data_IF_598322212911
#
_entry.id   IF_598322212911
#
_cell.length_a   1.000
_cell.length_b   1.000
_cell.length_c   1.000
_cell.angle_alpha   90.00
_cell.angle_beta   90.00
_cell.angle_gamma   90.00
#
_symmetry.space_group_name_H-M   'P 1'
#
loop_
_entity.id
_entity.type
_entity.pdbx_description
1 polymer ?
#
# COMPACT_ATOMS: atom_id res chain seq x y z
N UNK A 1 -0.93 -3.14 -23.03
CA UNK A 1 -0.22 -4.26 -22.48
C UNK A 1 1.36 -3.75 -22.89
N UNK A 2 1.59 -3.41 -24.41
CA UNK A 2 3.50 -2.29 -24.28
C UNK A 2 2.89 -1.33 -23.14
N UNK A 3 1.96 -0.79 -23.16
CA UNK A 3 1.37 0.94 -21.92
C UNK A 3 2.14 0.15 -20.68
N UNK A 4 1.78 -0.66 -19.93
CA UNK A 4 2.99 -0.87 -18.67
C UNK A 4 4.15 -1.07 -18.96
N UNK A 5 4.67 -1.78 -19.90
CA UNK A 5 5.97 -1.98 -19.92
C UNK A 5 6.66 -0.81 -20.04
N UNK A 6 6.18 0.30 -20.72
CA UNK A 6 6.43 1.45 -21.48
C UNK A 6 6.60 2.49 -20.82
N UNK A 7 5.78 2.98 -19.58
CA UNK A 7 5.35 3.16 -18.28
C UNK A 7 6.82 2.77 -17.21
N UNK A 8 6.82 1.84 -17.39
CA UNK A 8 8.02 0.63 -16.66
C UNK A 8 9.51 1.23 -16.82
N UNK A 9 9.39 1.28 -18.02
CA UNK A 9 11.08 2.21 -18.62
C UNK A 9 10.72 3.10 -18.32
N UNK A 10 10.30 4.10 -18.52
CA UNK A 10 9.95 4.92 -18.56
C UNK A 10 10.66 5.71 -17.01
N UNK A 11 9.76 4.70 -16.08
CA UNK A 11 10.35 5.10 -14.61
C UNK A 11 11.41 5.18 -14.05
N UNK A 12 12.22 3.89 -14.90
CA UNK A 12 13.49 3.03 -14.76
C UNK A 12 14.54 4.21 -15.25
N UNK A 13 14.21 4.14 -16.70
CA UNK A 13 15.42 5.37 -17.46
C UNK A 13 15.25 6.56 -16.02
N UNK A 14 14.19 7.41 -15.76
CA UNK A 14 13.93 8.62 -14.88
C UNK A 14 14.86 8.23 -13.73
N UNK A 15 14.70 7.40 -12.76
CA UNK A 15 15.80 6.82 -12.12
C UNK A 15 16.94 6.97 -12.23
N UNK A 16 17.40 6.21 -13.22
CA UNK A 16 18.78 5.77 -14.24
C UNK A 16 19.20 7.77 -14.13
N UNK A 17 18.66 8.42 -14.99
CA UNK A 17 18.82 9.69 -15.38
C UNK A 17 19.14 10.30 -14.08
N UNK A 18 18.39 10.08 -13.33
CA UNK A 18 18.86 11.15 -11.62
C UNK A 18 20.56 10.75 -11.29
N UNK A 19 20.52 9.27 -11.16
CA UNK A 19 22.22 8.67 -10.94
C UNK A 19 23.24 9.48 -11.59
N UNK A 20 23.25 9.15 -13.35
CA UNK A 20 23.94 9.64 -13.92
C UNK A 20 24.20 11.12 -13.72
N UNK A 21 22.94 11.89 -13.78
CA UNK A 21 22.98 13.32 -13.84
C UNK A 21 23.53 14.01 -12.68
N UNK A 22 23.78 13.03 -11.54
CA UNK A 22 24.52 13.47 -10.13
C UNK A 22 25.70 12.38 -10.05
N UNK A 23 26.35 11.54 -11.04
CA UNK A 23 27.32 10.78 -10.42
C UNK A 23 28.63 11.19 -9.75
N UNK A 24 29.09 12.51 -10.62
CA UNK A 24 30.65 13.17 -10.32
C UNK A 24 30.08 13.54 -8.69
N UNK A 25 28.96 14.16 -8.45
CA UNK A 25 29.08 14.41 -7.15
C UNK A 25 28.79 13.27 -5.67
N UNK A 26 27.60 12.17 -6.27
CA UNK A 26 27.64 11.34 -5.56
C UNK A 26 29.52 10.43 -5.32
N UNK A 27 30.36 10.37 -6.47
CA UNK A 27 31.60 10.12 -6.58
C UNK A 27 32.56 10.87 -6.11
N UNK A 28 32.57 11.92 -5.56
CA UNK A 28 33.21 12.83 -4.78
C UNK A 28 32.92 12.95 -3.55
N UNK A 29 31.56 12.88 -2.62
CA UNK A 29 31.42 12.86 -1.70
C UNK A 29 31.63 10.74 -1.40
N UNK A 30 31.57 9.95 -2.10
CA UNK A 30 32.19 9.02 -1.81
C UNK A 30 33.88 8.60 -1.19
N UNK A 31 34.26 9.50 -2.51
CA UNK A 31 35.86 9.61 -2.16
C UNK A 31 36.02 10.53 -1.18
N UNK A 32 35.39 11.48 -0.51
CA UNK A 32 35.86 11.97 0.60
C UNK A 32 35.29 11.78 1.65
N UNK A 33 34.74 10.25 1.90
CA UNK A 33 34.87 9.22 2.92
C UNK A 33 33.21 8.88 3.61
N UNK A 34 32.13 9.62 2.69
CA UNK A 34 30.69 9.03 3.15
C UNK A 34 30.46 7.75 2.68
N UNK A 35 29.61 7.45 3.22
CA UNK A 35 29.56 6.12 2.70
C UNK A 35 28.23 5.94 1.43
N UNK A 36 28.70 5.00 0.62
CA UNK A 36 27.78 4.88 -0.67
C UNK A 36 26.56 4.75 -0.28
N UNK A 37 25.70 4.27 0.84
CA UNK A 37 24.55 4.03 0.93
C UNK A 37 23.82 5.15 1.53
N UNK A 38 24.54 6.40 1.99
CA UNK A 38 24.22 7.75 2.60
C UNK A 38 24.24 8.79 1.34
N UNK A 39 24.98 8.36 0.33
CA UNK A 39 25.36 9.81 -0.60
C UNK A 39 23.81 9.51 -1.61
N UNK A 40 23.78 8.10 -1.77
CA UNK A 40 22.58 7.66 -2.84
C UNK A 40 21.18 7.38 -2.15
N UNK A 41 20.78 7.62 -1.13
CA UNK A 41 19.76 7.81 0.01
C UNK A 41 19.85 9.21 0.12
N UNK A 42 20.49 10.13 -0.20
CA UNK A 42 20.92 11.54 0.12
C UNK A 42 20.07 12.28 -0.93
N UNK A 43 20.82 11.69 -2.37
CA UNK A 43 19.96 11.70 -3.77
C UNK A 43 18.56 11.36 -4.23
N UNK A 44 18.35 10.28 -3.47
CA UNK A 44 16.71 10.02 -3.84
C UNK A 44 15.51 10.29 -2.82
N UNK A 45 16.65 11.12 -1.74
CA UNK A 45 15.53 11.28 -0.59
C UNK A 45 14.41 12.55 -1.48
N UNK A 46 14.23 13.24 -1.97
CA UNK A 46 13.03 13.71 -2.37
C UNK A 46 11.76 12.92 -3.01
N UNK A 47 12.36 11.51 -3.01
CA UNK A 47 10.86 10.39 -3.74
C UNK A 47 11.42 8.96 -3.03
N UNK A 48 11.24 9.86 -1.55
CA UNK A 48 11.29 8.62 -0.81
C UNK A 48 11.86 7.19 -0.60
N UNK A 49 13.01 7.34 -0.72
CA UNK A 49 14.21 6.44 -0.80
C UNK A 49 14.84 6.38 0.66
N UNK A 50 15.66 5.19 1.20
CA UNK A 50 15.86 5.48 2.29
C UNK A 50 16.51 4.21 2.25
N UNK A 51 17.97 4.49 3.17
CA UNK A 51 19.06 3.62 2.96
C UNK A 51 18.90 2.14 3.24
N UNK A 52 17.48 1.35 3.53
CA UNK A 52 16.96 -0.33 3.36
C UNK A 52 16.79 -0.47 1.63
N UNK A 53 16.54 0.55 0.86
CA UNK A 53 16.04 0.22 0.22
C UNK A 53 17.44 0.33 -0.98
N UNK A 54 18.44 1.58 -0.34
CA UNK A 54 19.05 1.50 -1.12
C UNK A 54 20.42 0.39 -1.45
N UNK A 55 20.61 -0.43 0.23
CA UNK A 55 20.88 -1.53 1.02
C UNK A 55 20.83 -2.81 -0.26
N UNK A 56 19.18 -2.90 -0.21
CA UNK A 56 18.45 -4.09 -0.70
C UNK A 56 19.12 -3.98 -2.23
N UNK A 57 18.99 -2.93 -2.83
CA UNK A 57 19.16 -2.73 -4.20
C UNK A 57 20.69 -3.10 -4.54
N UNK A 58 21.83 -2.59 -3.96
CA UNK A 58 22.89 -2.97 -4.23
C UNK A 58 23.28 -4.43 -3.96
N UNK A 59 22.69 -4.93 -3.00
CA UNK A 59 22.99 -6.49 -2.70
C UNK A 59 22.68 -7.43 -3.75
N UNK A 60 20.77 -7.36 -4.07
CA UNK A 60 20.30 -7.39 -5.27
C UNK A 60 20.76 -7.73 -6.43
N UNK A 61 21.53 -6.65 -7.07
CA UNK A 61 21.96 -6.37 -8.35
C UNK A 61 23.52 -7.22 -8.10
N UNK A 62 24.04 -7.38 -7.04
CA UNK A 62 25.81 -7.72 -7.22
C UNK A 62 26.92 -6.72 -6.77
N UNK A 63 26.27 -5.43 -6.70
CA UNK A 63 26.79 -4.11 -6.72
C UNK A 63 27.34 -3.53 -5.30
N UNK A 64 27.32 -4.19 -4.85
CA UNK A 64 27.89 -4.00 -2.63
C UNK A 64 29.19 -3.60 -2.81
N UNK A 65 30.02 -4.46 -3.45
CA UNK A 65 31.40 -5.14 -3.18
C UNK A 65 32.20 -3.77 -4.27
N UNK A 66 31.33 -3.81 -5.27
CA UNK A 66 31.69 -2.83 -6.63
C UNK A 66 32.05 -1.14 -6.02
N UNK A 67 33.00 -0.68 -6.03
CA UNK A 67 33.40 0.66 -6.47
C UNK A 67 32.57 1.17 -7.35
N UNK A 68 31.45 2.48 -6.66
CA UNK A 68 30.70 3.35 -7.67
C UNK A 68 31.59 3.88 -9.21
N UNK A 69 32.70 3.92 -8.69
CA UNK A 69 33.38 4.78 -9.89
C UNK A 69 33.42 3.77 -11.05
N UNK A 70 33.31 2.41 -10.67
CA UNK A 70 33.40 1.22 -11.97
C UNK A 70 32.16 1.01 -12.61
N UNK A 71 31.12 1.64 -11.84
CA UNK A 71 30.17 1.40 -12.43
C UNK A 71 30.20 1.29 -13.75
N UNK A 72 29.36 0.47 -14.98
CA UNK A 72 29.31 1.14 -16.09
C UNK A 72 27.80 0.90 -16.47
N UNK A 73 27.63 1.31 -17.48
CA UNK A 73 25.78 1.97 -17.69
C UNK A 73 24.73 0.93 -18.06
N UNK A 74 25.36 0.05 -17.79
CA UNK A 74 24.84 -1.57 -17.67
C UNK A 74 24.08 -1.41 -15.84
N UNK A 75 25.28 -1.45 -15.07
CA UNK A 75 25.49 -1.71 -13.89
C UNK A 75 24.88 -0.53 -12.86
N UNK A 76 24.50 0.77 -13.75
CA UNK A 76 23.83 1.58 -13.18
C UNK A 76 22.28 1.47 -13.81
N UNK A 77 22.11 1.34 -14.93
CA UNK A 77 20.79 1.25 -15.20
C UNK A 77 19.74 -0.36 -14.18
N UNK A 78 20.78 -1.42 -13.75
CA UNK A 78 20.28 -2.31 -13.39
C UNK A 78 20.09 -2.22 -11.85
N UNK A 79 20.67 -1.69 -11.40
CA UNK A 79 20.77 -0.72 -9.76
C UNK A 79 19.33 0.24 -9.76
N UNK A 80 19.38 1.11 -10.86
CA UNK A 80 18.01 1.65 -10.89
C UNK A 80 16.44 1.21 -10.86
N UNK A 81 16.84 -0.04 -11.69
CA UNK A 81 15.45 -0.85 -11.95
C UNK A 81 15.55 -1.63 -10.67
N UNK A 82 16.12 -2.34 -9.90
CA UNK A 82 16.19 -2.58 -8.19
C UNK A 82 15.54 -1.41 -7.47
N UNK A 83 16.15 -0.35 -7.31
CA UNK A 83 16.21 0.40 -6.54
C UNK A 83 14.57 1.04 -6.87
N UNK A 84 14.21 0.99 -7.84
CA UNK A 84 12.58 2.05 -8.28
C UNK A 84 11.58 0.18 -7.70
N UNK A 85 11.82 -0.85 -8.14
CA UNK A 85 11.54 -1.82 -7.82
C UNK A 85 10.99 -2.20 -5.91
N UNK A 86 11.81 -2.04 -5.73
CA UNK A 86 12.14 -2.15 -3.97
C UNK A 86 11.58 -1.03 -3.57
N UNK A 87 11.85 0.52 -3.85
CA UNK A 87 11.27 1.44 -3.24
C UNK A 87 9.91 2.10 -3.69
N UNK A 88 9.24 1.44 -4.64
CA UNK A 88 8.15 1.60 -5.11
C UNK A 88 7.60 0.44 -5.49
N UNK A 89 7.33 -0.34 -4.51
CA UNK A 89 6.12 -1.92 -5.15
C UNK A 89 5.14 -1.53 -5.82
N UNK A 90 4.94 -2.35 -6.76
CA UNK A 90 3.33 -1.67 -7.97
C UNK A 90 2.79 -2.92 -7.98
N UNK A 91 1.44 -2.74 -8.27
CA UNK A 91 0.79 -3.55 -8.79
C UNK A 91 -0.14 -2.94 -10.22
N UNK A 92 -0.59 -4.16 -11.12
CA UNK A 92 -1.33 -3.97 -11.95
C UNK A 92 -3.06 -3.94 -11.98
N UNK A 93 -3.69 -2.85 -12.14
CA UNK A 93 -5.00 -2.75 -11.96
C UNK A 93 -5.19 -3.01 -13.63
N UNK A 94 -5.87 -4.16 -14.45
CA UNK A 94 -6.32 -4.69 -15.36
C UNK A 94 -8.29 -3.93 -15.32
N UNK A 95 -8.38 -2.50 -15.84
CA UNK A 95 -9.00 -2.10 -15.71
C UNK A 95 -9.92 -2.86 -17.18
N UNK A 96 -11.49 -2.39 -16.76
CA UNK A 96 -12.35 -2.23 -17.93
C UNK A 96 -12.80 -4.18 -18.09
N UNK A 97 -12.89 -5.05 -17.22
CA UNK A 97 -13.25 -6.76 -17.17
C UNK A 97 -14.92 -6.26 -17.67
N UNK A 98 -15.45 -5.35 -17.93
CA UNK A 98 -16.89 -5.03 -18.18
C UNK A 98 -16.83 -5.36 -19.72
N UNK A 99 -15.98 -5.45 -20.29
CA UNK A 99 -16.04 -5.14 -21.57
C UNK A 99 -15.83 -6.51 -22.70
N UNK A 100 -16.56 -7.11 -23.90
CA UNK A 100 -16.08 -8.45 -23.89
C UNK A 100 -15.33 -8.38 -24.68
N UNK A 101 -14.91 -9.69 -24.48
CA UNK A 101 -13.56 -10.02 -24.79
C UNK A 101 -12.13 -9.91 -23.77
N UNK A 102 -12.83 -8.61 -22.82
CA UNK A 102 -11.34 -8.59 -21.52
C UNK A 102 -11.23 -9.57 -21.17
N UNK A 103 -11.89 -11.26 -21.19
CA UNK A 103 -11.25 -12.22 -20.12
C UNK A 103 -9.94 -12.15 -21.05
N UNK A 104 -9.75 -12.51 -22.22
CA UNK A 104 -8.46 -13.25 -22.68
C UNK A 104 -7.51 -12.06 -23.19
N UNK A 105 -7.44 -10.89 -22.81
CA UNK A 105 -6.49 -9.78 -21.91
C UNK A 105 -6.15 -9.91 -21.03
N UNK A 106 -6.91 -10.23 -19.68
CA UNK A 106 -6.65 -10.24 -18.64
C UNK A 106 -5.88 -11.39 -18.46
N UNK A 107 -6.30 -12.73 -18.70
CA UNK A 107 -5.56 -13.80 -18.54
C UNK A 107 -4.15 -13.95 -19.67
N UNK A 108 -3.75 -13.30 -20.63
CA UNK A 108 -2.66 -12.79 -21.10
C UNK A 108 -1.59 -11.81 -20.42
N UNK A 109 -2.33 -10.81 -19.99
CA UNK A 109 -1.78 -9.78 -18.51
C UNK A 109 -0.84 -10.65 -17.48
N UNK A 110 -2.16 -11.44 -17.03
CA UNK A 110 -0.98 -12.30 -15.84
C UNK A 110 -0.28 -13.28 -15.85
N UNK A 111 0.18 -13.56 -17.16
CA UNK A 111 0.39 -14.75 -17.89
C UNK A 111 2.26 -14.02 -17.99
N UNK A 112 1.76 -12.79 -18.47
CA UNK A 112 3.16 -12.03 -18.58
C UNK A 112 3.98 -11.41 -17.66
N UNK A 113 2.81 -10.70 -16.41
CA UNK A 113 3.47 -10.62 -15.49
C UNK A 113 3.11 -11.22 -14.44
N UNK A 114 3.88 -12.80 -14.28
CA UNK A 114 3.25 -13.60 -13.41
C UNK A 114 4.25 -12.85 -11.93
N UNK A 115 5.38 -12.31 -11.96
CA UNK A 115 6.14 -11.63 -10.75
C UNK A 115 5.14 -10.38 -10.26
N UNK A 116 3.98 -10.08 -10.67
CA UNK A 116 3.57 -8.89 -10.53
C UNK A 116 1.90 -9.30 -10.24
N UNK A 117 1.34 -8.66 -9.28
CA UNK A 117 -0.01 -8.40 -8.67
C UNK A 117 -0.79 -7.87 -9.49
N UNK A 118 -1.44 -8.61 -10.66
CA UNK A 118 -2.84 -8.07 -11.66
C UNK A 118 -4.06 -8.48 -10.99
N UNK A 119 -4.89 -7.67 -11.00
CA UNK A 119 -5.75 -7.84 -10.03
C UNK A 119 -7.22 -7.01 -11.38
N UNK A 120 -8.34 -7.64 -11.70
CA UNK A 120 -9.28 -7.44 -12.16
C UNK A 120 -9.94 -6.37 -11.86
N UNK A 121 -10.66 -5.35 -12.83
CA UNK A 121 -11.48 -4.22 -12.35
C UNK A 121 -12.37 -3.72 -13.00
N UNK A 122 -13.31 -3.23 -12.72
CA UNK A 122 -14.42 -2.48 -13.72
C UNK A 122 -14.77 -0.77 -12.74
N UNK A 123 -13.99 0.13 -13.03
CA UNK A 123 -14.11 1.08 -12.76
C UNK A 123 -15.40 1.63 -12.84
N UNK A 124 -16.02 1.55 -13.87
CA UNK A 124 -17.60 2.30 -14.49
C UNK A 124 -18.50 1.49 -13.52
N UNK A 125 -18.31 0.04 -13.47
CA UNK A 125 -19.38 -0.63 -12.70
C UNK A 125 -18.92 0.10 -11.31
N UNK A 126 -18.15 0.18 -10.40
CA UNK A 126 -17.81 0.73 -9.04
C UNK A 126 -18.41 2.27 -9.07
N UNK A 127 -18.20 3.12 -9.71
CA UNK A 127 -18.46 4.01 -10.11
C UNK A 127 -20.30 4.51 -9.91
N UNK A 128 -20.62 3.63 -10.78
CA UNK A 128 -21.73 3.30 -10.56
C UNK A 128 -23.09 2.96 -9.51
N UNK A 129 -22.12 1.93 -9.22
CA UNK A 129 -23.01 1.57 -7.42
C UNK A 129 -22.70 2.84 -6.49
N UNK A 130 -21.42 3.49 -6.68
CA UNK A 130 -21.27 4.35 -5.50
C UNK A 130 -22.30 5.53 -5.71
N UNK A 131 -22.40 6.09 -6.70
CA UNK A 131 -23.08 6.95 -7.47
C UNK A 131 -24.88 6.76 -6.91
N UNK A 132 -25.13 5.29 -7.21
CA UNK A 132 -26.28 4.83 -6.78
C UNK A 132 -26.67 4.95 -5.37
N UNK A 133 -25.73 4.80 -4.53
CA UNK A 133 -25.82 3.96 -2.99
C UNK A 133 -25.90 5.81 -2.32
N UNK A 134 -25.48 7.03 -2.98
CA UNK A 134 -24.77 8.55 -2.62
C UNK A 134 -26.52 8.68 -3.14
N UNK A 135 -27.44 7.73 -3.62
CA UNK A 135 -28.52 8.53 -4.26
C UNK A 135 -29.84 7.88 -3.12
N UNK A 136 -29.14 7.29 -2.28
CA UNK A 136 -29.91 5.87 -1.71
C UNK A 136 -31.24 5.27 -2.39
N UNK A 137 -30.86 4.70 -3.45
CA UNK A 137 -31.43 3.90 -4.31
C UNK A 137 -30.98 2.15 -3.97
N UNK A 138 -29.55 2.15 -3.38
CA UNK A 138 -29.15 0.80 -3.25
C UNK A 138 -28.57 1.21 -1.87
N UNK A 139 -28.26 0.01 -1.25
CA UNK A 139 -27.26 -0.62 0.40
C UNK A 139 -26.41 -1.08 -0.76
N UNK A 140 -25.08 -0.24 -0.76
CA UNK A 140 -23.80 -0.97 -1.16
C UNK A 140 -22.48 -0.82 -0.20
N UNK A 141 -21.21 -1.42 0.09
CA UNK A 141 -20.33 -1.16 0.97
C UNK A 141 -19.04 -1.11 -0.43
N UNK A 142 -18.40 -0.49 -0.33
CA UNK A 142 -17.19 -0.81 -1.40
C UNK A 142 -16.40 -1.50 -1.36
N UNK A 143 -16.56 -2.43 -2.27
CA UNK A 143 -15.79 -3.96 -2.43
C UNK A 143 -16.88 -4.60 -2.27
N UNK A 144 -18.01 -5.02 -2.04
CA UNK A 144 -18.92 -5.58 -1.12
C UNK A 144 -19.50 -6.58 -2.75
N UNK A 145 -19.40 -7.88 -2.32
CA UNK A 145 -19.56 -8.69 -3.61
C UNK A 145 -21.18 -8.91 -3.77
N UNK A 146 -21.98 -7.86 -3.18
CA UNK A 146 -23.59 -7.77 -3.26
C UNK A 146 -24.02 -6.36 -3.19
N UNK A 147 -24.95 -6.40 -3.62
CA UNK A 147 -25.68 -4.68 -3.32
C UNK A 147 -27.24 -5.21 -2.98
N UNK A 148 -27.86 -4.58 -2.20
CA UNK A 148 -29.33 -4.30 -2.27
C UNK A 148 -29.96 -3.24 -3.03
N UNK A 149 -31.02 -3.63 -3.69
CA UNK A 149 -31.70 -2.31 -4.27
C UNK A 149 -32.92 -1.71 -3.77
N UNK A 150 -32.99 -0.82 -2.77
CA UNK A 150 -34.00 -0.33 -1.39
C UNK A 150 -34.98 -0.11 -2.19
N UNK A 151 -35.08 1.32 -3.54
CA UNK A 151 -36.40 1.71 -4.48
C UNK A 151 -35.65 1.35 -5.77
N UNK A 152 -36.74 0.17 -6.27
CA UNK A 152 -37.17 -0.46 -7.35
C UNK A 152 -37.40 0.62 -8.68
N UNK A 153 -38.69 1.42 -8.05
CA UNK A 153 -39.73 2.12 -8.00
C UNK A 153 -39.42 3.04 -8.51
N UNK A 154 -38.33 4.19 -7.85
CA UNK A 154 -37.59 5.08 -8.79
C UNK A 154 -36.38 4.90 -9.85
N UNK A 155 -36.18 3.47 -10.35
CA UNK A 155 -34.88 3.71 -10.99
C UNK A 155 -35.41 3.42 -12.42
N UNK A 156 -35.44 3.54 -13.52
CA UNK A 156 -35.13 3.63 -14.75
C UNK A 156 -34.73 2.48 -15.78
N UNK A 157 -35.68 1.79 -16.35
CA UNK A 157 -35.15 0.40 -17.47
C UNK A 157 -33.55 0.45 -17.68
N UNK A 158 -32.62 1.23 -18.15
CA UNK A 158 -31.43 1.78 -18.28
C UNK A 158 -30.40 1.71 -17.17
N UNK A 159 -30.85 1.84 -15.71
CA UNK A 159 -29.97 1.80 -14.40
C UNK A 159 -30.47 0.52 -14.00
N UNK A 160 -31.84 0.28 -13.60
CA UNK A 160 -32.11 -1.63 -13.92
C UNK A 160 -30.95 -2.17 -14.28
N UNK A 161 -31.29 -2.19 -15.99
CA UNK A 161 -30.26 -2.87 -16.43
C UNK A 161 -28.98 -2.85 -16.34
N UNK A 162 -28.54 -1.87 -15.72
CA UNK A 162 -27.16 -1.55 -15.97
C UNK A 162 -26.58 -2.40 -14.59
N UNK A 163 -27.44 -2.31 -13.32
CA UNK A 163 -27.25 -2.73 -12.08
C UNK A 163 -26.96 -3.97 -12.07
N UNK A 164 -27.93 -4.67 -13.09
CA UNK A 164 -28.55 -6.42 -13.42
C UNK A 164 -26.92 -6.70 -13.96
N UNK A 165 -26.52 -5.95 -15.21
CA UNK A 165 -25.25 -6.48 -15.66
C UNK A 165 -24.03 -6.73 -14.55
N UNK A 166 -24.13 -5.17 -13.56
CA UNK A 166 -22.83 -5.47 -12.73
C UNK A 166 -23.46 -6.67 -11.61
N UNK A 167 -24.55 -7.23 -11.56
CA UNK A 167 -24.53 -8.18 -10.97
C UNK A 167 -24.53 -9.55 -11.35
N UNK A 168 -25.01 -9.64 -12.52
CA UNK A 168 -24.27 -10.90 -13.42
C UNK A 168 -23.15 -10.82 -13.75
N UNK A 169 -22.44 -9.81 -14.66
CA UNK A 169 -21.63 -10.09 -15.38
C UNK A 169 -20.18 -9.71 -14.64
N UNK A 170 -20.31 -9.06 -13.47
CA UNK A 170 -19.16 -8.42 -13.12
C UNK A 170 -19.21 -9.08 -11.90
N UNK A 171 -20.25 -9.08 -11.06
CA UNK A 171 -20.09 -9.71 -9.55
C UNK A 171 -20.15 -11.40 -9.74
N UNK A 172 -21.45 -11.98 -10.83
CA UNK A 172 -20.93 -13.11 -10.74
C UNK A 172 -19.49 -13.83 -11.37
N UNK A 173 -18.87 -13.40 -12.26
CA UNK A 173 -18.08 -13.78 -13.11
C UNK A 173 -16.53 -13.06 -11.60
N UNK A 174 -16.47 -12.08 -10.98
CA UNK A 174 -14.83 -11.84 -10.71
C UNK A 174 -15.75 -11.74 -8.98
N UNK A 175 -16.68 -11.98 -8.62
CA UNK A 175 -17.09 -11.88 -7.26
C UNK A 175 -17.21 -10.46 -6.99
N UNK A 176 -16.52 -9.37 -7.21
CA UNK A 176 -16.87 -7.89 -7.18
C UNK A 176 -15.80 -6.79 -8.13
N UNK A 177 -15.97 -5.65 -8.27
CA UNK A 177 -15.87 -4.46 -9.07
C UNK A 177 -14.43 -4.67 -8.94
N UNK A 178 -13.60 -4.91 -7.89
CA UNK A 178 -12.03 -4.85 -7.92
C UNK A 178 -11.30 -3.75 -7.90
N UNK A 179 -11.92 -3.02 -7.86
CA UNK A 179 -10.96 -1.55 -7.31
C UNK A 179 -10.94 -1.43 -5.61
N UNK A 180 -11.87 -1.62 -4.77
CA UNK A 180 -11.70 -1.66 -3.24
C UNK A 180 -10.66 -2.70 -3.05
N UNK A 181 -10.89 -3.94 -3.54
CA UNK A 181 -10.11 -4.92 -3.72
C UNK A 181 -8.17 -4.62 -4.51
N UNK A 182 -8.23 -3.90 -5.17
CA UNK A 182 -6.52 -3.24 -5.70
C UNK A 182 -6.46 -2.56 -4.59
N UNK A 183 -7.16 -1.85 -3.49
CA UNK A 183 -6.82 -0.54 -2.61
C UNK A 183 -5.88 -1.42 -1.39
N UNK A 184 -7.28 -2.74 -0.96
CA UNK A 184 -6.65 -3.36 0.08
C UNK A 184 -5.69 -4.23 -0.31
N UNK A 185 -4.96 -4.88 -1.65
CA UNK A 185 -4.38 -5.58 -1.96
C UNK A 185 -3.00 -4.46 -1.89
N UNK A 186 -3.15 -3.16 -2.31
CA UNK A 186 -1.93 -2.14 -2.14
C UNK A 186 -1.41 -1.59 -0.67
N UNK A 187 -2.49 -1.80 -0.07
CA UNK A 187 -2.25 -1.39 1.44
C UNK A 187 -1.24 -2.54 2.05
N UNK A 188 -2.23 -3.45 2.36
CA UNK A 188 -2.16 -5.03 3.08
C UNK A 188 -0.93 -5.70 3.01
N UNK A 189 -0.44 -6.14 1.34
CA UNK A 189 -0.25 -6.98 0.68
C UNK A 189 1.03 -6.29 0.17
N UNK A 190 1.11 -5.23 -0.44
CA UNK A 190 2.03 -4.61 -1.77
C UNK A 190 2.99 -4.24 -0.14
N UNK A 191 2.34 -2.85 0.64
CA UNK A 191 3.07 -2.17 1.88
C UNK A 191 3.36 -2.87 2.80
N UNK A 192 2.42 -4.48 2.91
CA UNK A 192 2.34 -5.10 4.29
C UNK A 192 2.55 -3.94 5.36
N UNK A 193 0.98 -3.04 5.40
CA UNK A 193 0.61 -2.64 6.25
C UNK A 193 -0.23 -3.17 7.13
N UNK A 194 -0.72 -2.85 8.63
CA UNK A 194 -1.47 -3.90 9.63
C UNK A 194 -2.30 -2.99 10.45
N UNK A 195 -3.55 -2.78 9.84
CA UNK A 195 -4.40 -1.85 10.56
C UNK A 195 -4.40 -2.26 12.58
N UNK A 196 -4.51 -0.97 13.23
CA UNK A 196 -4.17 -1.22 14.48
C UNK A 196 -5.06 -0.18 14.90
N UNK A 197 -5.92 -0.70 16.07
CA UNK A 197 -7.39 -0.03 16.95
C UNK A 197 -6.49 0.61 18.05
N UNK A 198 -5.85 1.95 18.33
CA UNK A 198 -5.63 2.12 19.71
C UNK A 198 -6.82 2.69 20.46
N UNK A 199 -7.07 2.46 21.64
CA UNK A 199 -8.59 2.62 21.96
C UNK A 199 -7.56 3.11 24.02
N UNK A 200 -8.60 4.48 24.65
CA UNK A 200 -7.55 5.18 25.98
C UNK A 200 -8.43 4.20 27.21
N UNK A 201 -10.00 3.73 26.74
CA UNK A 201 -10.67 3.15 27.80
C UNK A 201 -10.51 1.47 27.77
N UNK A 202 -10.62 0.81 28.19
CA UNK A 202 -10.22 -0.68 27.65
C UNK A 202 -11.56 -1.84 28.29
N UNK A 203 -12.27 -1.02 29.12
CA UNK A 203 -13.52 -1.50 29.00
C UNK A 203 -14.72 -1.15 27.79
N UNK A 204 -14.75 -0.03 27.03
CA UNK A 204 -15.77 0.48 26.67
C UNK A 204 -15.07 0.01 25.25
N UNK A 205 -13.74 -0.22 24.77
CA UNK A 205 -12.90 -0.45 23.68
C UNK A 205 -13.09 1.41 23.22
N UNK A 206 -13.10 2.21 23.66
CA UNK A 206 -13.47 3.62 23.58
C UNK A 206 -12.24 4.68 23.60
N UNK A 207 -12.42 5.98 23.18
CA UNK A 207 -11.64 6.88 23.53
C UNK A 207 -12.66 8.05 24.82
N UNK A 208 -11.59 9.14 25.37
CA UNK A 208 -12.35 9.74 26.13
C UNK A 208 -13.66 10.79 26.10
N UNK A 209 -13.87 10.34 25.09
CA UNK A 209 -15.44 10.64 24.19
C UNK A 209 -16.76 9.58 24.66
N UNK A 210 -16.37 8.66 24.66
CA UNK A 210 -17.36 7.50 24.62
C UNK A 210 -17.60 6.97 22.87
N UNK A 211 -16.84 7.38 21.72
CA UNK A 211 -16.61 6.86 20.69
C UNK A 211 -15.92 5.09 20.92
N UNK A 212 -16.26 4.39 20.61
CA UNK A 212 -16.05 3.25 20.23
C UNK A 212 -15.20 2.73 19.02
N UNK A 213 -13.73 2.51 19.22
CA UNK A 213 -13.16 2.35 17.91
C UNK A 213 -12.83 3.39 17.39
N UNK A 214 -12.25 4.60 18.10
CA UNK A 214 -12.05 5.62 17.13
C UNK A 214 -11.42 6.14 15.83
N UNK A 215 -9.76 5.55 15.95
CA UNK A 215 -9.34 5.30 15.00
C UNK A 215 -8.45 4.29 14.31
N UNK A 216 -8.24 4.25 13.83
CA UNK A 216 -7.45 2.98 13.21
C UNK A 216 -6.51 3.95 12.47
N UNK A 217 -5.19 3.14 12.53
CA UNK A 217 -3.47 3.43 12.19
C UNK A 217 -3.13 2.37 11.38
N UNK A 218 -2.60 2.62 10.46
CA UNK A 218 -1.94 1.68 9.74
C UNK A 218 -0.35 1.84 9.98
N UNK A 219 -0.07 0.73 9.91
CA UNK A 219 1.51 0.82 10.61
C UNK A 219 2.16 -0.26 9.74
N UNK A 220 3.38 -0.38 9.62
CA UNK A 220 4.00 -1.54 8.49
C UNK A 220 4.13 -2.83 9.71
N UNK A 221 4.51 -3.50 8.77
CA UNK A 221 5.11 -4.89 9.12
C UNK A 221 6.24 -5.05 10.31
N UNK A 222 6.12 -5.78 11.44
CA UNK A 222 7.01 -5.64 12.57
C UNK A 222 6.99 -4.13 13.09
N UNK A 223 5.99 -3.04 12.85
CA UNK A 223 5.89 -2.01 14.25
C UNK A 223 5.75 -2.54 15.24
N UNK A 224 6.36 -1.81 16.00
CA UNK A 224 6.03 -2.00 17.85
C UNK A 224 5.33 -1.26 18.80
N UNK A 225 4.80 -1.16 19.65
CA UNK A 225 4.18 -0.69 20.59
C UNK A 225 4.63 0.45 20.55
N UNK A 226 6.30 0.64 20.81
CA UNK A 226 6.42 2.00 20.96
C UNK A 226 6.55 2.84 19.92
N UNK A 227 6.42 2.41 18.50
CA UNK A 227 5.60 2.85 16.99
C UNK A 227 4.80 3.47 17.06
N UNK A 228 3.48 3.03 17.47
CA UNK A 228 2.13 3.34 17.52
C UNK A 228 1.89 4.31 18.72
N UNK A 229 2.92 4.86 19.86
CA UNK A 229 2.66 5.20 20.13
C UNK A 229 3.47 7.06 19.81
N UNK A 230 4.79 6.40 19.22
CA UNK A 230 5.20 7.69 18.46
C UNK A 230 4.16 8.16 17.19
N UNK A 231 3.40 7.31 16.53
CA UNK A 231 2.29 7.58 15.84
C UNK A 231 1.43 8.71 16.27
N UNK A 232 0.93 8.62 17.78
CA UNK A 232 -0.38 8.77 18.42
C UNK A 232 0.11 10.19 19.19
N UNK A 233 1.87 10.05 19.97
CA UNK A 233 1.92 11.26 20.00
C UNK A 233 3.15 11.22 20.51
N UNK A 234 4.22 12.27 20.36
CA UNK A 234 5.46 11.68 20.80
C UNK A 234 5.74 11.93 22.22
N UNK A 235 4.72 12.53 23.08
CA UNK A 235 5.20 12.23 24.18
C UNK A 235 4.80 11.03 25.09
N UNK A 236 3.81 10.23 24.44
CA UNK A 236 3.10 9.05 24.80
C UNK A 236 4.86 8.22 25.24
N UNK A 237 5.54 8.06 24.07
CA UNK A 237 6.75 7.29 24.36
C UNK A 237 7.74 7.45 25.54
N UNK A 238 7.82 8.99 25.79
CA UNK A 238 8.50 9.30 27.34
C UNK A 238 7.94 8.64 28.03
N UNK A 239 6.83 8.64 28.39
CA UNK A 239 6.18 7.66 29.23
C UNK A 239 5.83 6.41 28.93
N UNK A 240 6.20 5.60 28.24
CA UNK A 240 5.17 4.18 27.87
C UNK A 240 6.21 3.28 28.63
N UNK A 241 4.97 2.41 29.14
CA UNK A 241 5.62 1.28 30.05
C UNK A 241 4.99 0.01 29.39
N UNK A 242 4.17 0.22 29.02
CA UNK A 242 3.69 -1.17 27.94
C UNK A 242 2.49 -0.92 27.17
N UNK A 243 2.43 -1.76 26.47
CA UNK A 243 1.03 -1.75 25.57
C UNK A 243 0.31 -2.49 26.31
N UNK A 244 -1.39 -3.03 26.05
CA UNK A 244 -2.40 -4.01 26.89
C UNK A 244 -3.03 -3.96 25.32
N UNK A 245 -3.13 -5.69 25.07
CA UNK A 245 -3.97 -5.98 23.92
C UNK A 245 -5.25 -6.55 24.90
N UNK A 246 -6.09 -5.93 23.94
CA UNK A 246 -7.89 -5.85 24.89
C UNK A 246 -8.28 -7.26 24.10
N UNK A 247 -8.26 -8.10 23.36
CA UNK A 247 -8.57 -9.13 23.03
C UNK A 247 -8.03 -10.47 23.95
N UNK A 248 -7.15 -10.45 23.99
CA UNK A 248 -6.92 -11.56 24.88
C UNK A 248 -6.71 -10.82 26.49
N UNK A 249 -6.51 -9.84 26.69
CA UNK A 249 -6.19 -8.94 28.30
C UNK A 249 -5.03 -8.97 28.56
N UNK A 250 -3.99 -9.15 27.97
CA UNK A 250 -2.47 -9.13 27.65
C UNK A 250 -1.52 -7.98 28.27
N UNK A 251 -0.98 -7.86 28.90
CA UNK A 251 0.16 -6.80 28.95
C UNK A 251 1.45 -7.29 27.87
N UNK A 252 1.20 -6.23 27.00
CA UNK A 252 2.29 -6.23 25.82
C UNK A 252 3.89 -5.42 25.86
N UNK A 253 4.76 -6.19 25.72
CA UNK A 253 6.18 -5.83 26.31
C UNK A 253 5.80 -4.31 24.97
N UNK A 254 7.16 -3.29 25.52
CA UNK A 254 7.49 -2.06 24.13
C UNK A 254 8.01 -2.11 22.86
N UNK A 255 8.64 -3.71 22.68
CA UNK A 255 9.24 -4.37 21.82
C UNK A 255 8.10 -5.36 21.17
N UNK A 256 7.28 -5.59 21.45
CA UNK A 256 6.03 -6.44 20.79
C UNK A 256 5.92 -5.93 19.36
N UNK A 257 5.95 -6.86 18.37
CA UNK A 257 5.47 -6.45 16.98
C UNK A 257 4.27 -6.38 17.10
N UNK A 258 3.26 -5.62 16.54
CA UNK A 258 1.83 -5.19 16.46
C UNK A 258 1.98 -6.37 15.41
N UNK A 259 0.46 -6.98 15.13
CA UNK A 259 -0.37 -7.90 14.08
C UNK A 259 -1.59 -7.05 13.59
N UNK A 260 -1.65 -7.31 12.33
CA UNK A 260 -2.88 -6.86 12.06
C UNK A 260 -3.92 -7.17 13.07
N UNK A 261 -5.23 -5.96 12.93
CA UNK A 261 -6.42 -5.46 13.84
C UNK A 261 -6.19 -5.92 15.09
N UNK A 262 -4.81 -5.82 15.76
CA UNK A 262 -5.03 -5.50 17.44
C UNK A 262 -4.92 -4.59 18.01
N UNK A 263 -5.59 -4.96 19.26
CA UNK A 263 -6.87 -3.86 19.55
C UNK A 263 -6.11 -3.51 20.81
N UNK A 264 -5.20 -2.12 21.20
CA UNK A 264 -4.21 -2.14 21.83
C UNK A 264 -3.95 -0.68 22.53
N UNK A 265 -4.02 -0.57 24.14
CA UNK A 265 -4.56 0.17 24.68
C UNK A 265 -2.77 0.91 25.49
N UNK A 266 -2.52 1.67 25.29
CA UNK A 266 -1.28 2.27 25.67
C UNK A 266 -1.25 3.05 27.22
N UNK A 267 -0.41 2.32 28.22
CA UNK A 267 0.16 2.43 29.40
C UNK A 267 1.22 3.53 29.61
N UNK A 268 1.13 4.54 30.13
CA UNK A 268 1.79 5.53 30.09
C UNK A 268 2.06 6.00 31.59
N UNK A 269 3.71 6.33 32.25
CA UNK A 269 3.58 6.69 33.44
C UNK A 269 2.98 8.35 33.72
N UNK A 270 2.79 8.81 32.68
CA UNK A 270 2.74 10.04 32.25
C UNK A 270 0.73 10.73 32.69
N UNK A 271 0.08 9.24 33.18
CA UNK A 271 -1.12 9.58 33.60
C UNK A 271 -1.51 10.49 34.88
N UNK A 272 -2.07 11.49 34.42
CA UNK A 272 -2.32 12.36 35.25
C UNK A 272 -4.01 12.35 34.92
#
# INVERSE_FOLDING_TARGET
>A
MSDFADIEEELIMWYHKILEGNREKVSKLVNSGSELIDAVTDLYRGIGVNKFHVKESLVATGLDEKNFDNFDMVDSKKFASYLRKISKPTLIVANKIDVDGADKNFARLRERYNDSIVIPASGDSEFSLRRAEQKGLIKYSPGSEQFEILKSDELNDKQINALDFIKKGIMGEYMRTGVQFAINVAVFKLLKMNSIYPVADETKLADKKGRILPDLILLKDGATINDLAKEIHTDLTKGLLYGKDLRYNLRLPVDYQLRDRDVVSLVSAAKK
#
